data_IF_295982846106
#
_entry.id   IF_295982846106
#
_cell.length_a   1.000
_cell.length_b   1.000
_cell.length_c   1.000
_cell.angle_alpha   90.00
_cell.angle_beta   90.00
_cell.angle_gamma   90.00
#
_symmetry.space_group_name_H-M   'P 1'
#
loop_
_entity.id
_entity.type
_entity.pdbx_description
1 polymer ?
#
# COMPACT_ATOMS: atom_id res chain seq x y z
N UNK A 1 -30.90 9.37 -10.18
CA UNK A 1 -30.76 7.76 -11.23
C UNK A 1 -30.48 8.63 -12.26
N UNK A 2 -29.54 8.22 -13.13
CA UNK A 2 -29.51 9.25 -14.93
C UNK A 2 -30.24 7.92 -15.82
N UNK A 3 -30.32 8.40 -16.77
CA UNK A 3 -30.75 7.44 -18.37
C UNK A 3 -29.70 7.83 -19.11
N UNK A 4 -28.88 6.67 -19.64
CA UNK A 4 -27.62 6.42 -19.87
C UNK A 4 -27.98 7.43 -21.76
N UNK A 5 -29.12 8.16 -22.26
CA UNK A 5 -28.90 8.71 -23.18
C UNK A 5 -28.26 10.43 -22.75
N UNK A 6 -27.86 10.50 -22.00
CA UNK A 6 -27.36 11.53 -21.43
C UNK A 6 -26.01 11.85 -21.10
N UNK A 7 -25.56 10.20 -21.48
CA UNK A 7 -24.03 10.24 -22.01
C UNK A 7 -23.46 10.88 -23.12
N UNK A 8 -24.89 10.91 -24.04
CA UNK A 8 -24.02 11.35 -25.45
C UNK A 8 -24.87 12.67 -25.39
N UNK A 9 -26.16 13.14 -25.11
CA UNK A 9 -26.75 14.33 -24.98
C UNK A 9 -26.48 15.88 -24.13
N UNK A 10 -25.49 15.41 -23.18
CA UNK A 10 -25.30 16.03 -22.45
C UNK A 10 -26.32 16.66 -21.14
N UNK A 11 -25.59 17.16 -20.21
CA UNK A 11 -26.42 16.97 -19.08
C UNK A 11 -28.14 17.85 -19.26
N UNK A 12 -29.18 17.04 -18.91
CA UNK A 12 -30.18 17.89 -18.71
C UNK A 12 -30.86 19.73 -19.00
N UNK A 13 -31.18 20.07 -19.56
CA UNK A 13 -31.69 21.38 -19.79
C UNK A 13 -32.40 21.49 -18.01
N UNK A 14 -31.81 22.34 -17.39
CA UNK A 14 -32.11 22.91 -15.74
C UNK A 14 -31.55 21.71 -14.91
N UNK A 15 -30.73 20.84 -15.31
CA UNK A 15 -30.15 19.88 -14.25
C UNK A 15 -28.98 20.29 -13.50
N UNK A 16 -28.34 21.88 -13.54
CA UNK A 16 -28.01 22.39 -12.54
C UNK A 16 -26.60 21.66 -13.06
N UNK A 17 -26.14 20.84 -13.54
CA UNK A 17 -24.68 19.83 -14.07
C UNK A 17 -24.18 20.96 -15.13
N UNK A 18 -22.92 21.46 -14.67
CA UNK A 18 -22.08 22.31 -16.06
C UNK A 18 -21.75 21.13 -17.30
N UNK A 19 -20.55 20.08 -16.42
CA UNK A 19 -20.66 18.79 -17.23
C UNK A 19 -21.17 17.83 -17.12
N UNK A 20 -20.94 16.79 -18.22
CA UNK A 20 -21.06 15.57 -18.24
C UNK A 20 -19.91 14.43 -16.97
N UNK A 21 -19.11 15.12 -16.92
CA UNK A 21 -18.24 14.37 -15.89
C UNK A 21 -18.61 14.63 -14.44
N UNK A 22 -19.24 16.18 -14.47
CA UNK A 22 -19.88 16.23 -12.72
C UNK A 22 -20.68 15.32 -12.34
N UNK A 23 -21.90 15.25 -13.51
CA UNK A 23 -23.02 15.05 -13.43
C UNK A 23 -22.81 13.51 -13.50
N UNK A 24 -21.81 12.77 -13.74
CA UNK A 24 -21.50 11.12 -13.99
C UNK A 24 -20.67 11.01 -12.39
N UNK A 25 -19.87 11.99 -11.48
CA UNK A 25 -19.52 11.60 -10.45
C UNK A 25 -20.31 12.01 -9.46
N UNK A 26 -21.17 13.03 -9.59
CA UNK A 26 -22.58 12.99 -8.54
C UNK A 26 -23.50 11.74 -8.65
N UNK A 27 -23.30 11.46 -9.77
CA UNK A 27 -25.09 10.17 -10.06
C UNK A 27 -24.32 8.81 -8.83
N UNK A 28 -25.39 8.61 -8.37
CA UNK A 28 -25.43 7.25 -7.23
C UNK A 28 -25.78 6.32 -8.26
N UNK A 29 -26.48 6.18 -9.78
CA UNK A 29 -26.69 5.17 -10.65
C UNK A 29 -26.83 5.45 -12.06
N UNK A 30 -26.68 4.42 -13.04
CA UNK A 30 -27.29 4.85 -14.27
C UNK A 30 -28.21 3.60 -14.31
N UNK A 31 -29.66 3.78 -15.17
CA UNK A 31 -30.73 3.31 -15.95
C UNK A 31 -30.45 3.36 -17.20
N UNK A 32 -30.61 1.93 -18.00
CA UNK A 32 -31.14 1.87 -19.33
C UNK A 32 -29.98 1.54 -20.10
N UNK A 33 -28.58 1.04 -19.23
CA UNK A 33 -27.22 1.02 -19.61
C UNK A 33 -27.29 -0.29 -20.71
N UNK A 34 -26.77 0.61 -21.76
CA UNK A 34 -26.25 -0.36 -22.45
C UNK A 34 -24.52 -0.94 -22.58
N UNK A 35 -23.96 -2.20 -23.20
CA UNK A 35 -22.80 -2.70 -22.84
C UNK A 35 -21.86 -1.74 -23.15
N UNK A 36 -21.56 -0.65 -24.24
CA UNK A 36 -21.02 0.34 -24.63
C UNK A 36 -21.07 1.40 -23.71
N UNK A 37 -22.23 1.70 -23.35
CA UNK A 37 -22.66 2.75 -22.38
C UNK A 37 -21.34 2.27 -20.91
N UNK A 38 -21.83 1.32 -19.93
CA UNK A 38 -20.89 0.65 -19.44
C UNK A 38 -18.95 1.06 -19.74
N UNK A 39 -18.33 0.72 -20.26
CA UNK A 39 -17.30 0.93 -21.09
C UNK A 39 -17.23 2.39 -20.30
N UNK A 40 -17.69 3.34 -21.33
CA UNK A 40 -17.67 5.02 -21.80
C UNK A 40 -17.83 5.37 -20.04
N UNK A 41 -18.79 4.83 -19.02
CA UNK A 41 -18.74 5.30 -17.58
C UNK A 41 -17.64 5.07 -17.01
N UNK A 42 -16.63 3.87 -17.41
CA UNK A 42 -15.85 3.72 -15.94
C UNK A 42 -14.22 3.83 -17.56
N UNK A 43 -14.95 4.13 -18.27
CA UNK A 43 -13.07 5.54 -18.78
C UNK A 43 -13.34 6.34 -18.31
N UNK A 44 -14.48 7.52 -18.31
CA UNK A 44 -14.89 8.56 -17.70
C UNK A 44 -14.18 8.89 -16.49
N UNK A 45 -14.92 7.71 -15.78
CA UNK A 45 -14.73 7.59 -14.01
C UNK A 45 -12.70 8.07 -14.01
N UNK A 46 -12.30 7.10 -14.95
CA UNK A 46 -10.85 7.03 -14.71
C UNK A 46 -10.19 8.36 -15.21
N UNK A 47 -10.97 8.83 -16.65
CA UNK A 47 -10.23 10.02 -16.77
C UNK A 47 -10.15 11.37 -16.06
N UNK A 48 -10.93 11.12 -15.10
CA UNK A 48 -11.31 12.23 -14.04
C UNK A 48 -10.43 11.49 -12.79
N UNK A 49 -9.59 10.61 -12.77
CA UNK A 49 -8.45 9.82 -12.12
C UNK A 49 -8.69 8.99 -10.83
N UNK A 50 -9.98 8.75 -10.85
CA UNK A 50 -10.50 7.96 -9.97
C UNK A 50 -10.19 6.16 -10.45
N UNK A 51 -9.79 5.59 -9.02
CA UNK A 51 -9.83 4.09 -9.71
C UNK A 51 -11.44 3.44 -9.26
N UNK A 52 -11.43 2.85 -10.12
CA UNK A 52 -13.18 1.74 -10.91
C UNK A 52 -12.58 0.46 -10.49
N UNK A 53 -14.09 -0.17 -9.67
CA UNK A 53 -13.78 -1.48 -9.44
C UNK A 53 -15.18 -1.38 -10.24
N UNK A 54 -15.30 -2.66 -11.18
CA UNK A 54 -16.88 -2.97 -12.17
C UNK A 54 -17.11 -3.99 -11.64
N UNK A 55 -18.19 -4.85 -11.28
CA UNK A 55 -18.86 -5.69 -11.00
C UNK A 55 -19.82 -6.17 -12.17
N UNK A 56 -19.38 -7.29 -13.21
CA UNK A 56 -20.34 -8.07 -14.27
C UNK A 56 -20.58 -9.65 -13.79
N UNK A 57 -21.65 -10.05 -14.91
CA UNK A 57 -22.37 -11.66 -14.95
C UNK A 57 -22.01 -12.57 -16.40
N UNK A 58 -22.22 -11.33 -17.10
CA UNK A 58 -22.57 -11.36 -18.54
C UNK A 58 -21.29 -11.00 -19.38
N UNK A 59 -21.40 -11.33 -20.72
CA UNK A 59 -20.48 -11.82 -21.56
C UNK A 59 -20.66 -10.09 -21.98
N UNK A 60 -21.64 -9.63 -22.07
CA UNK A 60 -21.61 -7.76 -22.18
C UNK A 60 -20.77 -6.92 -21.83
N UNK A 61 -20.35 -7.81 -20.06
CA UNK A 61 -19.97 -7.23 -19.53
C UNK A 61 -18.28 -6.86 -19.54
N UNK A 62 -17.65 -7.87 -20.37
CA UNK A 62 -16.29 -8.28 -20.47
C UNK A 62 -15.18 -6.93 -20.55
N UNK A 63 -15.94 -6.60 -21.75
CA UNK A 63 -15.00 -5.22 -22.31
C UNK A 63 -14.90 -4.36 -21.19
N UNK A 64 -16.24 -3.95 -20.41
CA UNK A 64 -15.94 -2.76 -19.04
C UNK A 64 -15.07 -3.55 -18.27
N UNK A 65 -15.66 -4.57 -17.65
CA UNK A 65 -14.66 -5.33 -16.84
C UNK A 65 -12.85 -5.88 -17.41
N UNK A 66 -12.56 -5.72 -18.01
CA UNK A 66 -11.65 -5.46 -18.52
C UNK A 66 -10.75 -4.17 -18.82
N UNK A 67 -11.88 -3.01 -18.77
CA UNK A 67 -11.56 -1.84 -18.61
C UNK A 67 -11.14 -1.10 -17.17
N UNK A 68 -12.22 -1.84 -16.26
CA UNK A 68 -11.84 -1.13 -15.05
C UNK A 68 -10.45 -1.57 -14.44
N UNK A 69 -10.28 -0.69 -13.27
CA UNK A 69 -8.78 -0.88 -12.89
C UNK A 69 -8.90 -2.01 -11.76
N UNK A 70 -10.08 -2.75 -11.57
CA UNK A 70 -10.37 -4.12 -10.67
C UNK A 70 -11.98 -4.54 -11.57
N UNK A 71 -11.32 -5.31 -12.21
CA UNK A 71 -12.92 -6.31 -13.05
C UNK A 71 -13.05 -7.17 -12.16
N UNK A 72 -14.72 -7.06 -11.30
CA UNK A 72 -14.90 -8.31 -10.41
C UNK A 72 -16.35 -9.16 -11.04
N UNK A 73 -16.40 -10.77 -11.36
CA UNK A 73 -16.88 -11.41 -12.14
C UNK A 73 -17.90 -12.05 -10.64
N UNK A 74 -19.08 -11.40 -10.73
CA UNK A 74 -19.91 -12.65 -9.95
C UNK A 74 -19.92 -13.98 -9.54
N UNK A 75 -20.59 -14.47 -8.74
CA UNK A 75 -20.67 -16.38 -8.51
C UNK A 75 -21.19 -16.72 -9.40
N UNK A 76 -21.93 -16.47 -10.01
CA UNK A 76 -22.54 -17.12 -11.05
C UNK A 76 -22.20 -16.36 -12.49
N UNK A 77 -21.41 -15.52 -12.56
CA UNK A 77 -21.15 -14.92 -13.96
C UNK A 77 -20.81 -15.97 -15.13
N UNK A 78 -20.80 -15.62 -16.04
CA UNK A 78 -20.54 -16.35 -17.46
C UNK A 78 -18.93 -16.38 -17.31
N UNK A 79 -18.18 -17.73 -18.08
CA UNK A 79 -16.60 -17.67 -18.51
C UNK A 79 -16.45 -17.06 -19.10
N UNK A 80 -17.06 -16.21 -19.97
CA UNK A 80 -16.19 -15.39 -20.53
C UNK A 80 -16.14 -13.94 -19.50
N UNK A 81 -16.73 -13.42 -18.74
CA UNK A 81 -17.25 -12.54 -17.37
C UNK A 81 -16.11 -12.81 -16.70
N UNK A 82 -15.57 -14.08 -15.73
CA UNK A 82 -15.13 -14.46 -15.21
C UNK A 82 -13.68 -14.65 -15.76
N UNK A 83 -13.59 -14.63 -16.96
CA UNK A 83 -12.07 -14.77 -17.69
C UNK A 83 -11.48 -13.35 -18.45
N UNK A 84 -12.80 -12.57 -18.44
CA UNK A 84 -12.40 -10.49 -18.25
C UNK A 84 -11.53 -10.21 -16.69
N UNK A 85 -12.10 -10.58 -15.96
CA UNK A 85 -12.22 -10.27 -14.51
C UNK A 85 -10.93 -10.60 -13.54
N UNK A 86 -10.79 -9.48 -12.95
CA UNK A 86 -9.21 -9.41 -12.07
C UNK A 86 -9.38 -10.57 -10.81
N UNK A 87 -10.84 -10.68 -10.46
CA UNK A 87 -11.09 -11.21 -9.06
C UNK A 87 -12.84 -12.25 -9.62
N UNK A 88 -12.36 -13.46 -9.11
CA UNK A 88 -13.92 -13.58 -8.90
C UNK A 88 -14.19 -14.12 -7.65
N UNK A 89 -15.62 -13.55 -7.74
CA UNK A 89 -16.65 -14.65 -6.25
C UNK A 89 -16.90 -15.06 -6.08
N UNK A 90 -16.72 -16.50 -5.13
CA UNK A 90 -17.24 -17.23 -4.98
C UNK A 90 -18.55 -17.41 -4.36
N UNK A 91 -19.03 -16.63 -3.66
CA UNK A 91 -20.51 -16.75 -3.11
C UNK A 91 -20.82 -15.00 -3.57
N UNK A 92 -22.16 -15.06 -3.89
CA UNK A 92 -23.37 -14.06 -4.31
C UNK A 92 -23.40 -13.19 -3.25
N UNK A 93 -23.54 -11.37 -3.45
CA UNK A 93 -23.60 -10.95 -2.51
C UNK A 93 -22.61 -9.43 -3.07
N UNK A 94 -23.11 -8.06 -2.68
CA UNK A 94 -22.30 -6.99 -2.56
C UNK A 94 -21.63 -7.35 -0.96
N UNK A 95 -22.06 -8.03 0.11
CA UNK A 95 -21.14 -7.94 0.98
C UNK A 95 -20.07 -8.56 1.17
N UNK A 96 -19.90 -9.56 0.08
CA UNK A 96 -18.56 -9.97 -0.26
C UNK A 96 -17.37 -9.42 -0.82
N UNK A 97 -17.92 -7.96 -1.53
CA UNK A 97 -17.27 -7.25 -2.03
C UNK A 97 -16.75 -6.25 -1.00
N UNK A 98 -17.53 -5.65 -0.32
CA UNK A 98 -17.19 -4.95 1.30
C UNK A 98 -16.17 -5.88 2.11
N UNK A 99 -16.33 -7.15 2.24
CA UNK A 99 -15.33 -7.77 2.84
C UNK A 99 -13.77 -7.66 2.39
N UNK A 100 -13.93 -8.02 1.10
CA UNK A 100 -12.52 -8.26 -0.19
C UNK A 100 -11.79 -6.66 0.26
N UNK A 101 -12.52 -5.69 -0.05
CA UNK A 101 -12.29 -3.89 -0.08
C UNK A 101 -11.37 -3.94 1.38
N UNK A 102 -12.36 -4.22 2.32
CA UNK A 102 -11.61 -4.15 3.78
C UNK A 102 -10.57 -5.21 4.34
N UNK A 103 -10.20 -6.26 3.62
CA UNK A 103 -9.37 -7.35 3.98
C UNK A 103 -8.05 -7.10 2.97
N UNK A 104 -8.50 -6.11 2.15
CA UNK A 104 -6.92 -5.81 0.88
C UNK A 104 -6.34 -4.72 1.41
N UNK A 105 -7.21 -3.43 2.26
CA UNK A 105 -7.10 -2.28 3.00
C UNK A 105 -6.10 -2.53 4.22
N UNK A 106 -6.56 -3.97 4.74
CA UNK A 106 -5.52 -4.43 5.90
C UNK A 106 -4.34 -5.31 5.49
N UNK A 107 -3.94 -5.58 4.30
CA UNK A 107 -3.37 -6.37 4.05
C UNK A 107 -2.59 -4.84 3.52
N UNK A 108 -2.61 -4.04 2.96
CA UNK A 108 -2.16 -2.81 2.27
C UNK A 108 -1.53 -2.34 3.62
N UNK A 109 -2.45 -2.30 5.16
CA UNK A 109 -1.89 -1.55 5.66
C UNK A 109 -0.20 -2.53 6.41
N UNK A 110 -0.41 -3.57 6.62
CA UNK A 110 0.54 -4.62 6.50
C UNK A 110 2.00 -4.41 5.88
N UNK A 111 1.55 -4.54 4.19
CA UNK A 111 2.80 -4.03 3.29
C UNK A 111 3.78 -2.82 3.72
N UNK A 112 2.87 -1.78 3.98
CA UNK A 112 3.08 -0.23 4.31
C UNK A 112 3.58 -0.61 5.47
N UNK A 113 3.20 -0.73 6.58
CA UNK A 113 4.14 -0.82 7.97
C UNK A 113 5.47 -1.86 7.84
N UNK A 114 5.26 -3.03 7.05
CA UNK A 114 6.32 -3.70 6.78
C UNK A 114 7.88 -2.81 5.76
N UNK A 115 7.06 -1.96 4.86
CA UNK A 115 8.46 -1.23 4.18
C UNK A 115 8.97 -0.19 5.17
N UNK A 116 8.33 0.16 5.93
CA UNK A 116 8.67 1.83 6.46
C UNK A 116 9.76 0.65 7.41
N UNK A 117 9.28 -0.43 7.98
CA UNK A 117 10.16 -1.14 9.06
C UNK A 117 11.87 -1.88 8.31
N UNK A 118 11.84 -2.52 7.38
CA UNK A 118 13.31 -2.96 6.59
C UNK A 118 13.65 -1.63 6.29
N UNK A 119 13.28 -0.73 5.35
CA UNK A 119 14.09 0.40 5.25
C UNK A 119 14.58 1.55 6.26
N UNK A 120 13.72 1.34 7.39
CA UNK A 120 14.22 1.58 8.89
C UNK A 120 15.93 1.02 8.98
N UNK A 121 15.75 -0.17 9.42
CA UNK A 121 16.79 -1.31 9.79
C UNK A 121 17.96 -0.88 8.49
N UNK A 122 17.43 -0.82 7.50
CA UNK A 122 18.89 -0.94 6.66
C UNK A 122 19.28 0.46 6.35
N UNK A 123 18.86 1.87 6.68
CA UNK A 123 19.45 3.04 7.00
C UNK A 123 20.37 2.63 8.88
N UNK A 124 19.49 2.03 9.65
CA UNK A 124 20.21 2.29 10.97
C UNK A 124 21.35 1.16 10.78
N UNK A 125 21.46 0.44 9.77
CA UNK A 125 22.74 -0.39 9.94
C UNK A 125 23.51 -0.04 9.17
N UNK A 126 23.52 0.76 7.81
CA UNK A 126 24.46 0.98 7.08
C UNK A 126 24.64 2.45 7.73
N UNK A 127 24.22 3.79 8.09
CA UNK A 127 24.48 4.45 8.95
C UNK A 127 25.03 4.57 9.90
N UNK A 128 24.56 4.00 10.79
CA UNK A 128 25.17 3.56 12.08
C UNK A 128 26.61 2.75 11.97
N UNK A 129 26.29 1.46 11.48
CA UNK A 129 28.34 0.71 11.46
C UNK A 129 29.07 1.75 10.61
N UNK A 130 28.66 2.66 9.60
CA UNK A 130 29.22 3.63 8.86
C UNK A 130 29.81 4.41 9.94
N UNK A 131 29.01 4.82 10.92
CA UNK A 131 29.52 6.12 11.67
C UNK A 131 30.38 5.43 12.49
N UNK A 132 30.40 4.13 13.21
CA UNK A 132 31.13 4.01 13.82
C UNK A 132 32.68 3.12 13.56
N UNK A 133 32.28 2.41 12.27
CA UNK A 133 33.66 2.67 11.69
C UNK A 133 34.75 3.29 11.02
N UNK A 134 34.10 4.81 10.19
CA UNK A 134 34.87 5.69 10.29
C UNK A 134 34.89 6.55 11.71
N UNK A 135 34.35 6.95 12.49
CA UNK A 135 34.61 7.82 13.41
C UNK A 135 35.51 7.43 14.67
N UNK A 136 35.49 5.93 15.00
CA UNK A 136 35.78 5.42 15.99
C UNK A 136 36.11 3.91 15.81
N UNK A 137 36.88 3.58 14.57
CA UNK A 137 37.67 2.43 14.25
C UNK A 137 37.35 1.04 15.19
N UNK A 138 35.67 1.19 14.98
CA UNK A 138 35.36 -0.14 15.26
C UNK A 138 34.58 -1.17 14.36
N UNK A 139 35.13 -2.23 14.49
CA UNK A 139 35.26 -3.69 13.55
C UNK A 139 34.39 -4.27 13.85
N UNK A 140 33.04 -3.41 13.40
CA UNK A 140 31.87 -4.99 14.00
C UNK A 140 32.45 -6.30 13.27
N UNK A 141 32.06 -7.43 13.76
CA UNK A 141 32.34 -8.59 13.04
C UNK A 141 30.98 -8.99 11.82
N UNK A 142 31.31 -8.92 10.89
CA UNK A 142 29.91 -9.45 9.48
C UNK A 142 29.52 -10.52 10.37
N UNK A 143 29.88 -11.66 10.59
CA UNK A 143 28.84 -12.59 11.16
C UNK A 143 27.90 -12.60 12.67
N UNK A 144 28.09 -11.27 12.78
CA UNK A 144 26.89 -10.84 14.00
C UNK A 144 25.66 -10.18 13.17
N UNK A 145 25.82 -9.49 12.12
CA UNK A 145 25.39 -8.95 10.95
C UNK A 145 23.94 -9.72 10.51
N UNK A 146 24.73 -11.17 10.38
CA UNK A 146 24.30 -12.20 9.72
C UNK A 146 23.07 -12.36 10.49
N UNK A 147 23.82 -12.71 11.78
CA UNK A 147 22.90 -13.14 12.80
C UNK A 147 21.65 -12.18 12.99
N UNK A 148 21.91 -11.48 13.00
CA UNK A 148 20.75 -9.88 13.39
C UNK A 148 20.18 -10.14 12.30
N UNK A 149 20.40 -10.26 10.73
CA UNK A 149 19.85 -10.95 9.45
C UNK A 149 18.66 -12.00 9.97
N UNK A 150 19.14 -12.85 10.08
CA UNK A 150 18.58 -14.09 10.26
C UNK A 150 17.24 -14.05 11.31
N UNK A 151 17.45 -13.94 12.77
CA UNK A 151 16.81 -13.03 13.57
C UNK A 151 15.13 -12.16 13.31
N UNK A 152 16.26 -11.29 12.62
CA UNK A 152 15.36 -10.34 11.65
C UNK A 152 14.35 -10.75 11.13
N UNK A 153 14.54 -11.86 10.53
CA UNK A 153 13.65 -12.20 8.74
C UNK A 153 12.67 -13.61 9.56
N UNK A 154 13.23 -14.11 10.59
CA UNK A 154 11.93 -15.02 11.10
C UNK A 154 10.87 -14.06 12.06
N UNK A 155 11.47 -12.54 12.42
CA UNK A 155 10.31 -12.38 13.08
C UNK A 155 8.93 -11.24 12.18
N UNK A 156 9.90 -11.15 10.72
CA UNK A 156 9.28 -10.41 9.24
C UNK A 156 8.09 -11.24 9.43
N UNK A 157 8.44 -12.34 9.46
CA UNK A 157 7.43 -13.35 8.64
C UNK A 157 6.05 -12.99 9.53
N UNK A 158 6.08 -12.48 10.48
CA UNK A 158 4.62 -12.58 11.47
C UNK A 158 4.44 -11.54 11.27
N UNK A 159 4.62 -10.22 10.81
CA UNK A 159 3.98 -9.15 10.28
C UNK A 159 3.17 -9.43 9.13
N UNK A 160 2.68 -10.38 8.46
CA UNK A 160 1.97 -10.98 7.48
C UNK A 160 0.63 -11.39 7.84
N UNK A 161 0.65 -11.76 9.33
CA UNK A 161 -0.26 -12.29 10.31
C UNK A 161 -0.70 -11.34 11.54
N UNK A 162 -0.20 -10.10 11.30
CA UNK A 162 -0.50 -8.92 12.05
C UNK A 162 -2.05 -8.99 12.42
N UNK A 163 -2.50 -8.19 13.61
CA UNK A 163 -3.86 -7.68 13.28
C UNK A 163 -3.64 -6.15 13.72
N UNK A 164 -3.82 -5.81 12.28
CA UNK A 164 -3.89 -4.15 11.95
C UNK A 164 -5.23 -3.58 11.39
N UNK A 165 -5.64 -2.52 12.08
CA UNK A 165 -6.91 -1.92 11.35
C UNK A 165 -6.96 -1.28 10.16
N UNK A 166 -7.84 -1.75 9.18
CA UNK A 166 -8.12 -0.96 7.85
C UNK A 166 -7.92 0.69 7.78
N UNK A 167 -7.33 1.53 6.86
CA UNK A 167 -7.90 2.10 6.44
C UNK A 167 -9.31 2.70 6.47
N UNK A 168 -9.85 3.58 7.18
CA UNK A 168 -11.37 4.35 6.81
C UNK A 168 -11.13 4.68 5.00
N UNK A 169 -10.41 5.29 4.79
CA UNK A 169 -10.51 5.80 3.67
C UNK A 169 -9.55 5.06 2.59
N UNK A 170 -9.75 4.93 1.04
CA UNK A 170 -8.72 4.22 0.12
C UNK A 170 -7.37 4.85 0.17
N UNK A 171 -5.84 4.50 0.49
CA UNK A 171 -5.02 4.59 0.51
C UNK A 171 -4.59 4.53 -0.69
N UNK A 172 -2.94 5.32 -1.17
CA UNK A 172 -2.36 4.91 -2.53
C UNK A 172 -0.41 4.51 -1.93
N UNK A 173 -0.06 3.73 -2.60
CA UNK A 173 1.46 4.23 -2.23
C UNK A 173 2.29 5.34 -2.40
N UNK A 174 2.37 5.99 -1.21
CA UNK A 174 2.91 7.07 -0.98
C UNK A 174 4.67 6.51 -0.33
N UNK A 175 5.69 7.08 -1.34
CA UNK A 175 6.68 5.92 -1.38
C UNK A 175 7.07 7.20 -0.80
N UNK A 176 7.63 8.54 -0.90
CA UNK A 176 7.57 9.84 -0.01
C UNK A 176 7.68 9.71 1.39
N UNK A 177 6.22 9.13 1.83
CA UNK A 177 6.33 8.96 3.08
C UNK A 177 6.84 7.93 3.75
N UNK A 178 6.62 6.55 3.07
CA UNK A 178 7.48 5.60 4.00
C UNK A 178 8.57 6.40 4.05
N UNK A 179 9.59 6.69 2.67
CA UNK A 179 10.92 6.88 3.07
C UNK A 179 11.04 7.80 4.24
N UNK A 180 10.24 8.71 4.77
CA UNK A 180 10.25 9.93 5.33
C UNK A 180 10.31 8.99 6.82
N UNK A 181 9.60 8.00 7.02
CA UNK A 181 9.53 7.68 8.51
C UNK A 181 10.59 6.59 8.78
N UNK A 182 11.25 5.91 7.66
CA UNK A 182 12.17 4.67 7.40
C UNK A 182 13.69 5.71 7.77
N UNK A 183 13.89 6.97 7.47
CA UNK A 183 14.87 7.77 7.06
C UNK A 183 15.18 8.54 9.21
N UNK A 184 13.61 8.86 8.76
CA UNK A 184 13.88 9.06 10.40
C UNK A 184 14.34 8.13 11.67
N UNK A 185 13.42 6.96 11.99
CA UNK A 185 13.58 6.18 12.64
C UNK A 185 15.05 5.14 12.52
N UNK A 186 15.74 5.11 11.32
CA UNK A 186 16.68 4.20 10.79
C UNK A 186 18.05 5.73 11.76
N UNK A 187 17.46 6.86 11.35
CA UNK A 187 19.33 7.74 11.95
C UNK A 187 18.87 7.83 13.45
N UNK A 188 17.69 8.00 14.13
CA UNK A 188 17.27 7.74 15.46
C UNK A 188 18.03 6.85 16.00
N UNK A 189 17.49 5.55 15.40
CA UNK A 189 18.31 4.20 16.08
C UNK A 189 19.87 4.30 15.39
N UNK A 190 20.04 4.64 14.65
CA UNK A 190 21.59 4.92 14.57
C UNK A 190 22.24 5.90 15.54
N UNK A 191 22.04 7.11 15.89
CA UNK A 191 22.33 7.49 16.73
C UNK A 191 22.05 6.82 17.92
N UNK A 192 21.10 6.12 18.33
CA UNK A 192 21.12 5.37 19.27
C UNK A 192 22.37 4.77 20.04
N UNK A 193 22.70 4.08 18.94
CA UNK A 193 23.55 2.99 19.26
C UNK A 193 25.14 3.30 18.95
N UNK A 194 25.50 4.46 18.62
CA UNK A 194 26.64 5.62 18.63
C UNK A 194 26.62 6.29 19.70
N UNK A 195 25.33 6.60 20.47
CA UNK A 195 25.28 7.20 22.04
C UNK A 195 25.89 6.36 23.04
N UNK A 196 25.33 4.64 22.41
CA UNK A 196 25.06 3.78 23.37
C UNK A 196 27.00 3.51 23.40
N UNK A 197 27.26 3.29 22.46
CA UNK A 197 29.10 2.63 21.90
C UNK A 197 29.97 4.06 22.86
N UNK A 198 29.81 5.57 22.53
CA UNK A 198 30.45 6.30 23.08
C UNK A 198 30.40 6.29 24.99
N UNK A 199 29.17 6.08 25.15
CA UNK A 199 28.79 5.98 26.51
C UNK A 199 29.79 4.77 27.57
N UNK A 200 29.68 3.39 26.54
CA UNK A 200 30.85 2.62 26.92
C UNK A 200 32.37 3.39 26.72
N UNK A 201 32.86 3.71 25.75
CA UNK A 201 33.92 3.61 25.77
C UNK A 201 34.55 5.23 25.98
N UNK A 202 33.97 5.96 26.22
CA UNK A 202 34.68 7.33 26.83
C UNK A 202 34.15 7.83 27.80
N UNK A 203 33.01 7.24 28.70
CA UNK A 203 32.47 7.76 29.64
C UNK A 203 32.75 6.29 30.86
N UNK A 204 32.84 7.25 31.88
CA UNK A 204 33.11 6.31 33.24
C UNK A 204 31.14 6.47 33.71
N UNK A 205 30.22 6.60 32.96
CA UNK A 205 29.06 6.69 33.62
C UNK A 205 28.50 4.96 34.24
N UNK A 206 28.58 4.32 33.12
CA UNK A 206 28.69 2.93 33.69
C UNK A 206 29.03 2.26 34.92
N UNK A 207 30.86 2.54 35.24
CA UNK A 207 31.44 2.73 36.01
C UNK A 207 30.97 3.05 37.10
N UNK A 208 30.34 3.93 37.30
CA UNK A 208 29.53 5.27 38.29
C UNK A 208 28.44 4.96 38.75
N UNK A 209 27.75 4.07 37.81
CA UNK A 209 26.37 3.32 37.87
C UNK A 209 26.18 2.66 38.57
N UNK A 210 27.06 1.56 37.83
CA UNK A 210 26.89 -0.14 38.16
C UNK A 210 28.34 -0.58 38.39
N UNK A 211 29.29 -0.11 38.57
CA UNK A 211 30.61 -0.55 39.04
C UNK A 211 31.68 -1.26 37.71
N UNK A 212 31.13 -0.92 36.62
CA UNK A 212 31.32 -1.54 35.74
C UNK A 212 33.09 -1.63 34.90
N UNK A 213 33.52 -2.73 34.32
CA UNK A 213 34.86 -2.93 33.88
C UNK A 213 34.38 -1.61 32.53
N UNK A 214 35.46 -0.48 32.62
CA UNK A 214 35.71 0.45 31.47
C UNK A 214 36.39 -0.37 30.48
N UNK A 215 36.26 0.30 29.10
CA UNK A 215 36.72 -0.73 28.15
C UNK A 215 38.05 0.46 27.50
N UNK A 216 39.22 -0.40 27.07
CA UNK A 216 40.32 0.44 26.67
C UNK A 216 40.31 0.29 25.72
N UNK A 217 40.03 -0.86 24.79
CA UNK A 217 40.20 -1.31 23.30
C UNK A 217 38.67 -1.06 22.88
N UNK A 218 38.38 -0.19 21.82
CA UNK A 218 37.38 0.05 20.90
C UNK A 218 36.63 -1.22 20.45
N UNK A 219 37.64 -2.24 19.78
CA UNK A 219 37.58 -3.74 19.03
C UNK A 219 37.58 -4.98 20.35
N UNK A 220 37.19 -4.85 22.03
CA UNK A 220 36.81 -5.91 22.15
C UNK A 220 35.97 -6.79 22.21
N UNK A 221 35.90 -7.76 21.81
CA UNK A 221 35.27 -8.90 21.77
C UNK A 221 34.22 -9.16 22.22
N UNK A 222 33.91 -8.46 24.03
CA UNK A 222 32.58 -8.30 24.31
C UNK A 222 32.02 -6.95 24.53
N UNK A 223 32.33 -5.81 23.99
CA UNK A 223 31.30 -4.80 23.08
C UNK A 223 30.95 -5.33 21.75
N UNK A 224 31.61 -6.31 21.01
CA UNK A 224 30.73 -6.48 20.46
C UNK A 224 29.65 -7.26 20.38
N UNK A 225 29.39 -8.29 21.61
CA UNK A 225 28.16 -8.35 21.93
C UNK A 225 27.10 -7.91 22.68
N UNK A 226 27.46 -6.66 23.25
CA UNK A 226 27.14 -5.70 23.94
C UNK A 226 26.32 -4.84 22.75
N UNK A 227 26.97 -4.43 21.73
CA UNK A 227 26.57 -3.92 20.67
C UNK A 227 25.57 -4.52 19.57
N UNK A 228 25.87 -6.23 19.50
CA UNK A 228 24.97 -6.79 18.86
C UNK A 228 23.39 -6.91 19.58
N UNK A 229 23.57 -6.80 21.02
CA UNK A 229 22.43 -7.18 21.42
C UNK A 229 21.56 -5.73 21.54
N UNK A 230 22.26 -4.68 21.82
CA UNK A 230 21.77 -3.24 21.83
C UNK A 230 20.78 -3.61 20.56
N UNK A 231 21.26 -3.83 19.26
CA UNK A 231 21.08 -3.90 17.63
C UNK A 231 20.34 -4.73 17.73
N UNK A 232 20.19 -5.75 18.18
CA UNK A 232 19.12 -6.86 18.41
C UNK A 232 17.42 -6.30 18.53
N UNK A 233 17.82 -6.42 19.67
CA UNK A 233 16.48 -5.57 20.66
C UNK A 233 15.96 -4.85 20.24
N UNK A 234 16.56 -3.28 20.11
CA UNK A 234 15.64 -1.97 19.66
C UNK A 234 15.78 -2.38 17.98
N UNK A 235 16.30 -2.87 17.31
CA UNK A 235 15.94 -3.53 15.89
C UNK A 235 14.43 -3.83 16.01
N UNK A 236 13.98 -4.89 16.69
CA UNK A 236 12.94 -5.72 16.46
C UNK A 236 11.73 -5.29 17.57
N UNK A 237 12.09 -4.05 18.26
CA UNK A 237 11.01 -3.50 19.09
C UNK A 237 10.25 -2.37 17.70
N UNK A 238 11.32 -1.53 16.83
CA UNK A 238 10.68 -1.26 16.36
C UNK A 238 9.57 -1.52 15.32
N UNK A 239 9.30 -3.01 15.39
CA UNK A 239 7.89 -3.34 14.28
C UNK A 239 6.82 -3.39 15.48
N UNK A 240 6.90 -3.08 16.71
CA UNK A 240 5.64 -2.81 17.29
C UNK A 240 5.68 -1.01 17.10
N UNK A 241 6.26 -0.25 16.79
CA UNK A 241 6.01 1.12 16.42
C UNK A 241 5.63 1.29 15.76
N UNK A 242 6.03 0.90 14.38
CA UNK A 242 5.37 0.76 12.96
C UNK A 242 4.36 0.02 12.65
N UNK A 243 3.84 -0.98 13.14
CA UNK A 243 2.72 -1.08 12.99
C UNK A 243 1.67 -0.47 13.88
N UNK A 244 1.98 0.54 14.36
CA UNK A 244 0.72 0.63 15.28
C UNK A 244 0.67 2.18 14.40
N UNK A 245 -0.95 2.57 14.72
CA UNK A 245 -1.43 3.95 14.45
C UNK A 245 -1.72 4.97 15.72
N UNK A 246 -1.75 4.62 16.85
CA UNK A 246 -1.68 5.38 18.22
C UNK A 246 -0.49 4.70 18.70
N UNK A 247 -0.22 5.10 20.42
CA UNK A 247 0.56 4.52 21.18
C UNK A 247 0.68 3.10 20.61
N UNK A 248 2.29 2.66 20.70
CA UNK A 248 2.61 1.02 19.91
C UNK A 248 1.87 0.11 21.84
N UNK A 249 1.94 0.73 22.81
CA UNK A 249 1.47 0.05 24.36
C UNK A 249 0.30 -0.03 24.02
N UNK A 250 -1.06 0.73 23.30
CA UNK A 250 -2.48 0.62 23.43
C UNK A 250 -2.69 -0.44 22.56
N UNK A 251 -2.08 -0.80 21.44
CA UNK A 251 -2.72 -1.14 20.18
C UNK A 251 -1.91 -2.34 20.32
N UNK A 252 -3.09 -3.70 20.70
CA UNK A 252 -2.31 -4.95 21.24
C UNK A 252 -1.95 -5.69 19.81
N UNK A 253 -0.22 -6.01 19.70
CA UNK A 253 0.15 -6.86 19.10
C UNK A 253 -0.61 -8.20 18.55
N UNK A 254 -0.51 -9.25 17.54
CA UNK A 254 -0.86 -10.54 17.09
C UNK A 254 0.02 -11.24 17.93
N UNK A 255 -0.58 -12.50 18.74
CA UNK A 255 -0.04 -13.48 19.80
C UNK A 255 1.14 -13.84 19.51
N UNK A 256 1.16 -14.25 17.71
CA UNK A 256 2.57 -14.65 16.92
C UNK A 256 3.23 -13.97 17.08
N UNK A 257 3.15 -12.54 16.65
CA UNK A 257 4.06 -11.43 16.86
C UNK A 257 4.88 -10.96 17.60
N UNK A 258 4.10 -11.35 18.88
CA UNK A 258 4.39 -10.71 20.19
C UNK A 258 5.52 -12.55 20.66
N UNK A 259 5.13 -13.53 20.44
CA UNK A 259 5.64 -14.52 20.50
C UNK A 259 7.51 -14.70 19.54
N UNK A 260 6.81 -14.30 18.77
CA UNK A 260 8.51 -14.40 17.36
C UNK A 260 9.37 -13.23 18.21
N UNK A 261 8.82 -12.37 18.80
CA UNK A 261 9.87 -11.12 19.04
C UNK A 261 10.24 -11.78 20.50
N UNK A 262 9.53 -12.59 21.43
CA UNK A 262 10.28 -13.31 22.86
C UNK A 262 11.56 -13.99 22.77
N UNK A 263 10.59 -15.04 21.58
CA UNK A 263 11.92 -16.10 21.11
C UNK A 263 13.27 -15.63 20.57
N UNK A 264 13.33 -14.51 19.69
CA UNK A 264 13.55 -13.92 19.04
C UNK A 264 15.21 -13.07 19.85
N UNK A 265 14.51 -12.97 20.70
CA UNK A 265 14.96 -12.06 22.16
C UNK A 265 15.49 -12.65 22.88
N UNK A 266 15.34 -14.14 23.40
CA UNK A 266 15.44 -14.85 24.27
C UNK A 266 16.55 -15.46 23.28
N UNK A 267 16.88 -15.87 22.21
CA UNK A 267 17.86 -16.15 21.61
C UNK A 267 19.34 -15.25 21.48
N UNK A 268 18.92 -14.17 20.79
CA UNK A 268 19.69 -12.76 20.88
C UNK A 268 20.50 -12.68 22.10
N UNK A 269 19.78 -12.73 23.63
CA UNK A 269 20.30 -12.59 24.81
C UNK A 269 21.57 -13.41 25.03
N UNK A 270 20.73 -15.02 24.70
CA UNK A 270 21.44 -15.77 25.11
C UNK A 270 22.96 -15.97 24.46
N UNK A 271 23.01 -15.63 22.97
CA UNK A 271 24.09 -15.27 22.45
C UNK A 271 24.97 -14.39 22.83
N UNK A 272 24.50 -13.07 22.83
CA UNK A 272 25.28 -11.98 23.64
C UNK A 272 26.05 -12.60 25.30
N UNK A 273 24.95 -13.09 25.78
CA UNK A 273 25.82 -13.21 27.36
C UNK A 273 26.72 -14.42 27.22
N UNK A 274 27.03 -15.74 26.28
CA UNK A 274 27.28 -16.45 26.36
C UNK A 274 27.96 -16.99 25.74
N UNK A 275 27.86 -16.84 24.08
CA UNK A 275 28.81 -16.38 22.95
C UNK A 275 30.48 -16.35 23.26
N UNK A 276 31.07 -17.56 23.17
CA UNK A 276 32.65 -17.46 22.80
C UNK A 276 33.30 -18.22 21.45
N UNK A 277 33.18 -17.59 20.60
CA UNK A 277 33.29 -18.23 19.60
C UNK A 277 34.72 -17.20 18.84
N UNK A 278 35.98 -17.83 19.00
CA UNK A 278 37.04 -17.05 18.66
C UNK A 278 36.98 -16.97 17.19
N UNK A 279 36.02 -17.53 16.26
CA UNK A 279 36.04 -16.78 14.89
C UNK A 279 35.60 -16.09 14.35
N UNK A 280 34.73 -15.25 15.23
CA UNK A 280 34.03 -14.84 15.10
C UNK A 280 34.15 -12.87 15.92
N UNK A 281 35.61 -12.78 16.99
CA UNK A 281 35.52 -12.46 17.66
C UNK A 281 34.73 -12.01 18.44
N UNK A 282 33.43 -12.72 18.99
CA UNK A 282 32.63 -12.47 20.11
C UNK A 282 32.88 -12.88 21.64
N UNK A 283 33.13 -12.49 22.55
CA UNK A 283 33.00 -12.78 23.79
C UNK A 283 31.79 -12.39 24.67
N UNK A 284 31.12 -13.28 25.73
CA UNK A 284 29.92 -13.28 26.16
C UNK A 284 30.11 -12.16 27.36
N UNK A 285 29.28 -11.37 27.08
CA UNK A 285 29.17 -10.10 28.17
C UNK A 285 28.93 -10.24 29.69
N UNK A 286 28.19 -11.27 29.71
CA UNK A 286 27.60 -11.25 31.18
C UNK A 286 25.95 -10.91 31.27
N UNK A 287 25.25 -11.28 32.29
CA UNK A 287 23.67 -10.62 32.36
C UNK A 287 24.16 -9.18 32.98
N UNK A 288 24.71 -8.83 33.39
CA UNK A 288 24.59 -7.33 34.33
C UNK A 288 24.50 -6.61 32.87
N UNK A 289 25.64 -6.90 31.66
CA UNK A 289 25.82 -5.82 30.61
C UNK A 289 24.48 -6.34 29.73
N UNK A 290 24.14 -7.42 29.43
CA UNK A 290 22.61 -7.71 29.02
C UNK A 290 21.56 -6.85 29.72
N UNK A 291 21.49 -6.74 31.49
CA UNK A 291 20.69 -6.33 32.12
C UNK A 291 20.27 -4.19 31.52
N UNK A 292 21.23 -4.35 31.67
CA UNK A 292 22.04 -2.76 31.54
C UNK A 292 21.34 -2.46 29.63
N UNK A 293 21.72 -3.05 28.50
CA UNK A 293 21.27 -2.98 27.41
C UNK A 293 20.26 -2.88 27.32
N UNK A 294 18.98 -3.76 27.62
CA UNK A 294 18.05 -3.93 27.78
C UNK A 294 17.38 -2.84 28.14
N UNK A 295 17.80 -2.15 29.56
CA UNK A 295 17.12 -1.28 30.12
C UNK A 295 17.60 0.06 29.42
N UNK A 296 18.98 0.56 29.00
CA UNK A 296 18.80 1.26 27.62
C UNK A 296 17.94 1.35 26.59
N UNK A 297 17.40 0.57 26.22
CA UNK A 297 16.46 0.10 24.72
C UNK A 297 15.39 0.34 25.73
N UNK A 298 15.20 -0.20 26.68
CA UNK A 298 13.89 0.37 26.92
C UNK A 298 12.94 1.86 27.03
N UNK A 299 14.57 2.23 27.08
CA UNK A 299 14.60 4.50 27.55
C UNK A 299 14.45 4.65 25.99
N UNK A 300 15.23 4.18 25.42
CA UNK A 300 15.29 4.69 23.71
C UNK A 300 14.07 4.35 23.10
N UNK A 301 13.26 3.56 23.60
CA UNK A 301 11.97 3.19 22.51
C UNK A 301 10.99 4.00 22.59
N UNK A 302 10.82 4.74 23.95
CA UNK A 302 9.77 5.62 24.13
C UNK A 302 9.61 6.49 23.91
N UNK A 303 10.66 7.24 23.04
CA UNK A 303 10.39 8.41 22.28
C UNK A 303 9.99 7.98 20.92
N UNK A 304 9.97 6.87 20.38
CA UNK A 304 9.37 6.13 18.93
C UNK A 304 8.43 6.95 18.92
N UNK A 305 7.57 6.30 19.62
CA UNK A 305 5.99 6.92 19.39
C UNK A 305 5.60 8.78 19.11
N UNK A 306 6.66 9.41 19.89
CA UNK A 306 6.15 10.69 19.45
C UNK A 306 7.20 11.30 18.70
N UNK A 307 8.28 10.69 18.02
CA UNK A 307 8.94 10.84 16.83
C UNK A 307 7.92 10.26 15.91
N UNK A 308 7.15 9.15 15.61
CA UNK A 308 6.01 8.54 14.97
C UNK A 308 4.90 9.76 14.75
N UNK A 309 4.18 10.73 15.93
CA UNK A 309 3.29 11.21 15.58
C UNK A 309 4.14 12.86 14.99
N UNK A 310 5.16 13.13 15.38
CA UNK A 310 5.72 14.64 14.67
C UNK A 310 5.70 14.24 13.24
N UNK A 311 6.19 13.23 13.07
CA UNK A 311 6.83 12.74 11.35
C UNK A 311 4.92 12.94 10.74
N UNK A 312 4.23 12.02 11.12
CA UNK A 312 2.90 12.02 10.75
C UNK A 312 2.03 13.77 10.78
N UNK A 313 2.26 14.25 11.54
CA UNK A 313 2.29 16.11 11.69
C UNK A 313 2.70 16.55 10.55
N UNK A 314 3.88 15.97 10.32
CA UNK A 314 4.66 17.02 9.69
C UNK A 314 4.42 16.42 7.94
N UNK A 315 4.05 15.68 7.43
CA UNK A 315 3.57 14.87 6.43
C UNK A 315 2.22 15.30 5.98
N UNK A 316 1.57 15.13 6.82
CA UNK A 316 -0.11 15.60 6.67
C UNK A 316 0.23 17.26 6.25
N UNK A 317 0.69 18.00 6.96
CA UNK A 317 0.73 19.57 6.53
C UNK A 317 1.52 19.67 4.96
N UNK A 318 2.67 18.86 4.57
CA UNK A 318 3.44 19.03 3.25
C UNK A 318 1.81 18.47 2.45
N UNK A 319 1.48 17.31 2.73
CA UNK A 319 0.52 17.11 1.95
C UNK A 319 -0.47 18.06 1.45
N UNK A 320 -1.22 18.63 3.05
CA UNK A 320 -2.33 19.81 2.56
C UNK A 320 -1.50 20.82 1.92
N UNK A 321 -0.38 21.40 1.78
CA UNK A 321 0.77 22.15 1.39
C UNK A 321 0.41 22.25 -0.39
N UNK A 322 0.98 21.37 -0.37
CA UNK A 322 0.56 20.52 -1.69
C UNK A 322 -0.86 20.53 -2.75
N UNK A 323 -1.66 19.83 -1.73
CA UNK A 323 -2.78 19.88 -2.25
C UNK A 323 -3.11 21.29 -2.62
N UNK A 324 -3.02 22.09 -2.05
CA UNK A 324 -3.51 23.65 -2.13
C UNK A 324 -2.81 24.84 -3.11
N UNK A 325 -1.68 24.11 -3.55
CA UNK A 325 -0.73 24.79 -4.29
C UNK A 325 -1.10 24.11 -5.92
N UNK A 326 -1.89 23.13 -5.50
CA UNK A 326 -2.43 22.31 -7.33
C UNK A 326 -3.40 22.61 -7.48
N UNK A 327 -4.44 22.92 -6.00
CA UNK A 327 -5.30 23.56 -6.51
C UNK A 327 -5.49 24.95 -7.18
N UNK A 328 -4.80 25.63 -6.65
CA UNK A 328 -4.51 27.25 -6.97
C UNK A 328 -3.78 27.53 -8.29
N UNK A 329 -2.76 26.36 -8.85
CA UNK A 329 -3.08 26.22 -10.02
C UNK A 329 -3.81 26.17 -11.42
N UNK A 330 -4.73 24.89 -10.65
CA UNK A 330 -5.41 24.76 -11.34
C UNK A 330 -6.51 25.89 -12.16
N UNK A 331 -6.93 26.32 -10.61
CA UNK A 331 -7.96 27.50 -10.91
C UNK A 331 -7.13 28.87 -11.55
N UNK A 332 -6.41 29.37 -11.48
CA UNK A 332 -5.30 30.07 -12.11
C UNK A 332 -5.10 29.51 -13.86
N UNK A 333 -5.04 28.35 -14.12
CA UNK A 333 -4.76 27.64 -15.32
C UNK A 333 -6.46 27.70 -16.32
N UNK A 334 -7.26 27.19 -15.32
CA UNK A 334 -8.67 27.23 -15.92
C UNK A 334 -8.82 28.90 -16.11
N UNK A 335 -8.74 30.17 -15.27
CA UNK A 335 -8.65 31.37 -15.07
C UNK A 335 -8.05 31.96 -16.87
N UNK A 336 -6.71 31.27 -16.64
CA UNK A 336 -6.10 31.91 -17.77
C UNK A 336 -6.80 31.08 -19.23
N UNK A 337 -7.37 29.90 -19.00
CA UNK A 337 -8.41 29.60 -20.17
C UNK A 337 -9.13 30.54 -20.60
N UNK A 338 -9.94 31.03 -19.62
CA UNK A 338 -11.06 31.92 -19.54
C UNK A 338 -10.97 33.25 -20.37
N UNK A 339 -9.38 33.40 -20.06
CA UNK A 339 -9.19 34.66 -20.39
C UNK A 339 -8.76 35.04 -22.17
N UNK A 340 -8.12 33.60 -22.23
CA UNK A 340 -7.55 33.45 -23.56
C UNK A 340 -8.83 32.88 -24.25
N UNK A 341 -9.58 32.36 -23.97
CA UNK A 341 -10.94 31.70 -24.60
C UNK A 341 -11.93 32.68 -25.40
N UNK A 342 -11.87 34.10 -24.93
CA UNK A 342 -12.23 34.98 -25.45
C UNK A 342 -12.00 35.62 -27.13
N UNK A 343 -11.47 34.77 -27.27
CA UNK A 343 -10.58 35.63 -28.69
C UNK A 343 -10.72 34.63 -29.75
N UNK A 344 -11.64 32.78 -29.40
CA UNK A 344 -11.43 31.70 -30.35
C UNK A 344 -12.23 31.08 -30.30
N UNK A 345 -13.65 31.60 -30.40
CA UNK A 345 -14.79 30.94 -30.51
C UNK A 345 -15.16 31.46 -32.95
N UNK A 346 -14.41 30.64 -33.00
CA UNK A 346 -14.61 30.45 -34.59
C UNK A 346 -15.96 29.73 -34.33
N UNK A 347 -17.27 30.12 -35.38
CA UNK A 347 -18.56 29.29 -35.70
C UNK A 347 -19.15 28.54 -35.23
N UNK A 348 -19.44 28.77 -34.50
CA UNK A 348 -21.40 27.47 -34.23
C UNK A 348 -22.00 29.39 -33.88
N UNK A 349 -23.02 28.74 -35.44
CA UNK A 349 -24.30 30.24 -35.38
C UNK A 349 -25.34 29.99 -34.25
N UNK A 350 -25.26 30.68 -33.43
CA UNK A 350 -26.43 30.58 -32.16
C UNK A 350 -27.83 30.39 -32.93
N UNK A 351 -28.33 29.04 -32.65
CA UNK A 351 -29.90 29.12 -32.84
C UNK A 351 -30.87 29.87 -32.14
N UNK A 352 -31.22 30.96 -32.79
CA UNK A 352 -32.07 32.07 -32.60
C UNK A 352 -33.22 31.15 -31.41
N UNK A 353 -33.54 31.35 -30.40
CA UNK A 353 -34.48 31.04 -29.60
C UNK A 353 -34.99 32.42 -28.44
N UNK A 354 -35.88 33.15 -28.82
CA UNK A 354 -36.41 34.00 -27.81
C UNK A 354 -35.88 34.88 -26.33
N UNK A 355 -36.00 35.80 -26.27
CA UNK A 355 -35.85 36.52 -24.97
C UNK A 355 -36.56 36.57 -23.85
N UNK A 356 -36.23 35.98 -22.99
CA UNK A 356 -37.35 35.84 -21.62
C UNK A 356 -36.17 36.70 -20.87
N UNK A 357 -36.57 37.59 -20.38
CA UNK A 357 -35.83 38.14 -19.00
C UNK A 357 -35.81 37.34 -17.78
N UNK A 358 -34.81 36.88 -17.35
CA UNK A 358 -34.76 36.12 -15.45
C UNK A 358 -35.05 37.18 -14.87
N UNK A 359 -35.72 37.48 -13.48
CA UNK A 359 -35.64 38.07 -12.82
C UNK A 359 -34.59 37.74 -11.38
N UNK A 360 -33.86 39.02 -11.14
CA UNK A 360 -32.22 39.21 -10.25
C UNK A 360 -32.95 38.37 -9.50
N UNK A 361 -32.01 36.85 -8.80
CA UNK A 361 -32.35 36.83 -7.48
C UNK A 361 -31.39 37.06 -6.81
N UNK A 362 -31.65 37.42 -5.56
CA UNK A 362 -31.00 38.26 -3.97
C UNK A 362 -30.98 36.78 -3.23
N UNK A 363 -29.18 36.12 -2.44
CA UNK A 363 -29.21 35.50 -1.89
C UNK A 363 -30.08 36.04 -0.24
N UNK A 364 -31.02 34.99 0.28
CA UNK A 364 -31.67 35.25 1.45
C UNK A 364 -30.67 34.65 2.79
N UNK A 365 -30.00 35.94 3.29
CA UNK A 365 -29.36 35.46 4.61
C UNK A 365 -29.74 34.47 6.00
N UNK A 366 -29.72 33.13 5.81
CA UNK A 366 -29.69 31.77 6.96
C UNK A 366 -28.58 32.11 7.72
N UNK A 367 -28.08 32.77 8.65
CA UNK A 367 -27.02 32.68 9.64
C UNK A 367 -27.39 31.24 10.02
N UNK A 368 -27.00 30.00 10.24
CA UNK A 368 -26.72 29.22 11.49
C UNK A 368 -25.20 27.74 11.01
N UNK A 369 -24.62 27.71 11.18
CA UNK A 369 -23.14 26.59 10.79
C UNK A 369 -22.81 26.54 9.78
N UNK A 370 -21.73 28.05 9.41
CA UNK A 370 -20.79 27.60 8.33
C UNK A 370 -19.79 26.76 8.85
N UNK A 371 -19.33 26.67 9.92
CA UNK A 371 -18.45 25.88 10.18
C UNK A 371 -18.43 24.84 9.97
N UNK A 372 -19.12 24.17 9.90
CA UNK A 372 -19.22 22.55 9.88
C UNK A 372 -19.25 21.92 8.79
N UNK A 373 -19.69 22.62 7.63
CA UNK A 373 -20.20 22.16 5.98
C UNK A 373 -18.55 22.72 5.50
N UNK A 374 -18.34 23.94 5.56
CA UNK A 374 -16.69 23.93 5.07
C UNK A 374 -15.33 22.99 5.69
N UNK A 375 -15.64 22.61 6.73
CA UNK A 375 -14.86 21.38 6.65
C UNK A 375 -15.01 20.22 6.36
N UNK A 376 -16.31 19.63 5.86
CA UNK A 376 -16.79 18.53 5.49
C UNK A 376 -16.27 18.79 4.01
N UNK A 377 -16.87 19.59 3.48
CA UNK A 377 -16.64 19.79 2.12
C UNK A 377 -15.22 20.12 1.71
N UNK A 378 -14.35 20.83 2.73
CA UNK A 378 -12.78 20.82 2.45
C UNK A 378 -11.99 19.54 2.96
N UNK A 379 -12.52 18.96 3.52
CA UNK A 379 -11.96 17.54 4.14
C UNK A 379 -12.51 16.17 3.14
N UNK A 380 -13.26 17.16 2.40
CA UNK A 380 -13.37 15.38 1.22
C UNK A 380 -13.00 15.90 -0.29
N UNK A 381 -12.69 17.15 -0.56
CA UNK A 381 -11.89 17.78 -1.88
C UNK A 381 -10.64 17.61 -1.66
N UNK A 382 -9.77 17.97 -0.52
CA UNK A 382 -8.90 17.99 -0.49
C UNK A 382 -8.27 16.38 -0.80
N UNK A 383 -8.85 15.05 -0.72
CA UNK A 383 -8.29 13.78 -0.54
C UNK A 383 -8.83 13.21 -2.16
N UNK A 384 -9.03 14.45 -2.74
CA UNK A 384 -9.60 13.87 -4.18
C UNK A 384 -9.21 14.41 -4.93
N UNK A 385 -8.10 15.23 -4.98
CA UNK A 385 -7.22 15.93 -5.99
C UNK A 385 -5.93 14.85 -6.86
N UNK A 386 -6.26 15.28 -8.21
CA UNK A 386 -5.48 14.22 -8.51
C UNK A 386 -3.98 14.30 -8.89
N UNK A 387 -3.16 13.83 -8.07
CA UNK A 387 -1.60 13.44 -8.01
C UNK A 387 -1.54 12.23 -8.75
N UNK A 388 -2.23 11.67 -9.70
CA UNK A 388 -1.98 10.41 -10.39
C UNK A 388 -1.79 11.34 -11.90
N UNK A 389 -1.82 12.17 -12.45
CA UNK A 389 -0.83 12.77 -13.89
C UNK A 389 0.56 12.64 -13.51
N UNK A 390 1.02 12.30 -12.81
CA UNK A 390 2.59 11.70 -13.07
C UNK A 390 3.14 10.63 -12.73
N UNK A 391 2.01 9.95 -12.38
CA UNK A 391 2.71 8.64 -12.25
C UNK A 391 2.16 7.47 -13.88
N UNK A 392 1.20 8.51 -14.38
CA UNK A 392 1.08 7.87 -15.84
C UNK A 392 2.74 8.34 -16.79
N UNK A 393 3.39 8.83 -16.39
CA UNK A 393 4.60 9.93 -17.28
C UNK A 393 6.20 8.52 -16.32
N UNK A 394 5.53 7.39 -15.73
CA UNK A 394 6.65 6.73 -15.13
C UNK A 394 6.96 5.59 -16.38
N UNK A 395 8.15 5.16 -16.82
CA UNK A 395 8.57 4.84 -17.93
C UNK A 395 8.00 2.97 -17.80
N UNK A 396 8.13 2.21 -16.49
CA UNK A 396 7.21 1.51 -16.43
C UNK A 396 5.96 1.29 -16.29
N UNK A 397 5.17 2.01 -16.49
CA UNK A 397 3.62 1.96 -16.38
C UNK A 397 3.09 1.97 -17.79
N UNK A 398 3.92 2.99 -18.60
CA UNK A 398 4.15 3.05 -19.84
C UNK A 398 4.15 1.14 -20.54
N UNK A 399 5.48 1.11 -20.47
CA UNK A 399 5.95 -0.22 -20.20
C UNK A 399 4.78 -1.64 -20.05
N UNK A 400 4.43 -1.66 -19.13
CA UNK A 400 3.20 -2.37 -18.76
C UNK A 400 2.09 -2.37 -20.02
N UNK A 401 1.53 -1.35 -19.99
CA UNK A 401 0.02 -0.97 -20.65
C UNK A 401 0.12 -1.45 -22.06
N UNK A 402 1.67 -0.89 -22.62
CA UNK A 402 1.79 -1.56 -23.92
C UNK A 402 2.09 -2.74 -24.11
N UNK A 403 2.59 -3.61 -23.18
CA UNK A 403 2.69 -4.90 -23.42
C UNK A 403 1.73 -5.39 -22.95
N UNK A 404 0.45 -5.12 -21.96
CA UNK A 404 -1.00 -5.38 -22.29
C UNK A 404 -1.60 -5.60 -23.57
N UNK A 405 -1.92 -4.44 -24.57
CA UNK A 405 -2.25 -4.24 -25.39
C UNK A 405 -1.39 -4.89 -26.40
N UNK A 406 -0.44 -5.83 -26.69
CA UNK A 406 -0.23 -6.50 -28.00
C UNK A 406 0.57 -5.50 -28.63
N UNK A 407 0.85 -4.27 -28.34
CA UNK A 407 1.97 -3.17 -29.40
C UNK A 407 3.57 -3.33 -29.15
N UNK A 408 3.92 -3.90 -30.68
CA UNK A 408 5.27 -3.92 -30.56
C UNK A 408 5.87 -2.96 -30.36
N UNK A 409 6.70 -2.42 -29.36
CA UNK A 409 8.09 -1.24 -28.78
C UNK A 409 8.94 -1.29 -30.35
N UNK A 410 9.36 -0.08 -30.96
CA UNK A 410 10.55 -0.03 -31.65
C UNK A 410 10.92 0.47 -30.96
N UNK A 411 12.85 0.56 -31.13
CA UNK A 411 13.83 1.77 -31.09
C UNK A 411 13.71 2.92 -31.40
N UNK A 412 14.55 3.65 -31.10
CA UNK A 412 14.58 5.33 -31.95
C UNK A 412 15.23 5.17 -33.16
N UNK A 413 16.12 3.79 -33.89
CA UNK A 413 16.71 3.33 -34.97
C UNK A 413 15.65 2.50 -35.84
N UNK A 414 13.95 2.43 -35.30
CA UNK A 414 13.12 1.59 -35.89
C UNK A 414 13.12 -0.43 -35.92
N UNK A 415 14.09 -0.53 -35.23
CA UNK A 415 14.11 -1.86 -35.00
C UNK A 415 13.15 -2.69 -33.52
N UNK A 416 12.55 -3.49 -33.68
CA UNK A 416 11.08 -4.20 -33.39
C UNK A 416 11.36 -4.80 -32.21
N UNK A 417 11.63 -4.38 -31.00
CA UNK A 417 12.06 -5.09 -29.35
C UNK A 417 10.64 -5.75 -29.60
N UNK A 418 10.45 -6.88 -29.77
CA UNK A 418 9.73 -8.12 -29.42
C UNK A 418 10.40 -9.38 -29.28
N UNK A 419 10.06 -10.13 -28.83
CA UNK A 419 10.28 -11.51 -27.94
C UNK A 419 10.39 -12.19 -29.46
N UNK A 420 11.28 -13.47 -29.72
CA UNK A 420 11.60 -14.41 -31.01
C UNK A 420 10.10 -15.10 -30.73
N UNK A 421 9.89 -15.34 -32.34
CA UNK A 421 8.70 -16.14 -32.32
C UNK A 421 8.91 -17.44 -31.77
N UNK A 422 10.00 -17.78 -31.17
CA UNK A 422 10.24 -19.23 -30.75
C UNK A 422 9.88 -18.94 -29.11
N UNK A 423 10.28 -18.30 -28.43
CA UNK A 423 9.64 -17.61 -27.03
C UNK A 423 8.24 -17.54 -27.41
N UNK A 424 7.50 -16.95 -27.82
CA UNK A 424 6.13 -16.90 -28.08
C UNK A 424 5.27 -18.45 -28.83
N UNK A 425 6.03 -19.02 -29.22
CA UNK A 425 5.34 -20.78 -29.32
C UNK A 425 6.21 -21.48 -27.89
N UNK A 426 7.40 -20.95 -27.61
CA UNK A 426 7.13 -21.82 -25.83
C UNK A 426 6.26 -21.54 -24.68
N UNK A 427 5.38 -20.33 -24.73
CA UNK A 427 4.71 -19.47 -24.19
C UNK A 427 3.43 -20.01 -24.31
N UNK A 428 2.92 -20.06 -25.91
CA UNK A 428 1.53 -21.32 -26.21
C UNK A 428 1.48 -22.62 -25.80
N UNK A 429 2.88 -23.00 -25.89
CA UNK A 429 3.01 -24.20 -25.90
C UNK A 429 2.92 -24.96 -24.31
N UNK A 430 3.28 -24.22 -23.08
CA UNK A 430 3.34 -23.92 -22.10
C UNK A 430 2.02 -23.89 -21.37
N UNK A 431 1.32 -22.59 -21.67
CA UNK A 431 -0.34 -22.84 -21.53
C UNK A 431 -1.30 -24.13 -21.96
N UNK A 432 -0.78 -24.37 -22.83
CA UNK A 432 -1.75 -25.45 -23.65
C UNK A 432 -1.04 -27.05 -22.99
N UNK A 433 -0.36 -27.09 -22.40
CA UNK A 433 0.19 -28.04 -21.66
C UNK A 433 -0.33 -28.71 -20.00
N UNK A 434 -0.41 -27.45 -19.13
CA UNK A 434 -0.98 -26.64 -18.25
C UNK A 434 -2.98 -27.15 -18.37
N UNK A 435 -3.35 -26.50 -19.76
CA UNK A 435 -4.81 -26.54 -19.25
C UNK A 435 -4.99 -27.97 -20.01
N UNK A 436 -4.12 -28.93 -20.52
CA UNK A 436 -4.13 -30.18 -20.57
C UNK A 436 -3.83 -31.61 -19.18
N UNK A 437 -3.09 -30.76 -18.69
CA UNK A 437 -3.19 -31.43 -16.97
C UNK A 437 -4.42 -31.14 -16.33
N UNK A 438 -5.28 -30.24 -16.66
CA UNK A 438 -6.52 -30.09 -16.04
C UNK A 438 -7.64 -30.81 -15.74
N UNK A 439 -7.02 -31.47 -17.47
CA UNK A 439 -8.37 -32.75 -18.11
C UNK A 439 -8.75 -33.20 -17.66
N UNK A 440 -7.17 -33.99 -17.44
CA UNK A 440 -7.19 -35.50 -16.94
C UNK A 440 -6.70 -35.69 -15.42
N UNK A 441 -7.76 -34.87 -14.62
CA UNK A 441 -7.14 -35.33 -13.10
C UNK A 441 -8.86 -35.91 -12.64
N UNK A 442 -9.49 -36.75 -13.33
CA UNK A 442 -10.91 -37.84 -12.69
C UNK A 442 -10.81 -37.56 -10.86
N UNK A 443 -11.25 -36.98 -10.32
CA UNK A 443 -11.61 -37.15 -9.00
C UNK A 443 -11.62 -39.20 -8.65
N UNK A 444 -10.93 -39.41 -7.67
CA UNK A 444 -10.94 -40.67 -6.81
C UNK A 444 -12.34 -40.69 -6.21
N UNK A 445 -13.03 -41.40 -6.09
CA UNK A 445 -14.62 -41.58 -5.74
C UNK A 445 -14.00 -42.62 -4.16
N UNK A 446 -14.88 -42.46 -2.82
CA UNK A 446 -14.42 -43.61 -2.35
C UNK A 446 -15.38 -44.92 -2.03
N UNK A 447 -14.55 -45.87 -1.86
CA UNK A 447 -15.08 -47.44 -2.10
C UNK A 447 -15.86 -47.50 -0.96
N UNK A 448 -17.63 -47.82 -1.61
CA UNK A 448 -19.07 -48.41 -0.35
C UNK A 448 -19.19 -49.14 -1.66
N UNK A 449 -19.39 -50.61 -0.68
CA UNK A 449 -19.48 -52.33 -1.32
C UNK A 449 -20.95 -52.09 -1.23
N UNK A 450 -21.09 -53.42 -1.99
CA UNK A 450 -22.38 -53.90 -2.61
C UNK A 450 -23.80 -54.03 -1.55
N UNK A 451 -24.73 -53.75 -2.17
CA UNK A 451 -26.24 -54.37 -1.45
C UNK A 451 -27.04 -53.32 -2.47
N UNK A 452 -27.62 -54.08 -3.54
CA UNK A 452 -28.35 -55.04 -3.59
C UNK A 452 -30.39 -54.48 -3.48
N UNK A 453 -31.21 -54.19 -4.10
CA UNK A 453 -32.45 -53.64 -4.22
C UNK A 453 -33.13 -53.03 -5.79
N UNK A 454 -33.69 -53.61 -6.23
CA UNK A 454 -34.71 -54.07 -7.56
C UNK A 454 -35.13 -52.27 -7.65
N UNK A 455 -36.04 -51.87 -9.36
CA UNK A 455 -36.99 -51.81 -9.13
C UNK A 455 -37.29 -50.31 -9.82
N UNK A 456 -37.43 -50.58 -11.22
CA UNK A 456 -38.37 -50.38 -12.49
C UNK A 456 -38.85 -48.59 -11.97
N UNK A 457 -38.86 -47.83 -13.36
CA UNK A 457 -40.11 -46.95 -13.99
C UNK A 457 -40.33 -45.91 -13.86
N UNK A 458 -40.81 -44.93 -14.78
CA UNK A 458 -41.81 -44.32 -15.11
C UNK A 458 -40.80 -42.46 -15.15
N UNK A 459 -40.67 -42.04 -16.32
CA UNK A 459 -41.54 -40.72 -17.09
C UNK A 459 -42.70 -39.91 -16.14
N UNK A 460 -42.51 -38.74 -16.24
CA UNK A 460 -42.91 -38.01 -16.73
C UNK A 460 -42.44 -36.20 -16.33
N UNK A 461 -42.13 -35.38 -17.38
CA UNK A 461 -42.83 -34.01 -17.87
C UNK A 461 -43.09 -32.97 -16.90
N UNK A 462 -42.43 -31.91 -17.29
CA UNK A 462 -43.13 -30.14 -17.01
C UNK A 462 -43.91 -29.92 -15.73
N UNK A 463 -43.32 -28.75 -15.50
CA UNK A 463 -44.34 -27.78 -15.70
C UNK A 463 -42.64 -26.36 -15.43
#
# INVERSE_FOLDING_TARGET
MFNTKVLKSGPPANSGYSSIDQMVLEADGFAGVYPEHKFEIVELLQNMGHMTAMTGDGVNDAPALAKANVGIAVADASDAARSAADIVLTEPGLSVIIEAITGSRQIFQRMRNYAIYTCSVTIRVVVGFAVLVFAFKFDFPPFLILILAILNDGTIMTISKDRVSPSKHPNHWNLIEIFTYAIVYGIYLAISTIVFFVLITKTDLFQRLFGMETFTDNNDWRLHSIIYLQVSTISQALIFVTRSHSFSYLERPSIILGAAFIIAQMVATFIAVYANWGFTHILGCGWHWAGITWVYNMIWYVPLDFIKFGIRFCVDRVVARQTARNLAAAEKEAAKYAAEGGAHAGEYEPVSTGAQRVPSYQPATRRSSLGSAIERTATMQSYYTPHFAQYRSSPMHIFANKVRQGKALFTSKGKRLAMDENELRRFHSVQTIEASRTLTRKPNAPSTSQAGGDYNLARTTSV
#
